data_IF_629139622549
#
_entry.id   IF_629139622549
#
_cell.length_a   1.000
_cell.length_b   1.000
_cell.length_c   1.000
_cell.angle_alpha   90.00
_cell.angle_beta   90.00
_cell.angle_gamma   90.00
#
_symmetry.space_group_name_H-M   'P 1'
#
loop_
_entity.id
_entity.type
_entity.pdbx_description
1 polymer ?
#
# COMPACT_ATOMS: atom_id res chain seq x y z
N UNK A 1 -16.96 -38.51 -45.47
CA UNK A 1 -17.04 -36.46 -45.86
C UNK A 1 -16.41 -36.27 -43.87
N UNK A 2 -15.19 -35.89 -44.53
CA UNK A 2 -14.90 -35.13 -42.71
C UNK A 2 -15.69 -33.63 -42.56
N UNK A 3 -17.35 -33.76 -42.48
CA UNK A 3 -17.96 -32.26 -42.10
C UNK A 3 -16.93 -32.42 -40.50
N UNK A 4 -15.82 -30.99 -40.98
CA UNK A 4 -15.11 -30.51 -39.93
C UNK A 4 -16.20 -28.72 -39.55
N UNK A 5 -16.45 -28.47 -38.55
CA UNK A 5 -16.69 -27.32 -38.49
C UNK A 5 -16.28 -26.01 -38.96
N UNK A 6 -16.94 -24.88 -39.43
CA UNK A 6 -16.73 -23.48 -39.92
C UNK A 6 -15.67 -23.21 -39.21
N UNK A 7 -14.35 -22.91 -39.49
CA UNK A 7 -13.66 -22.22 -39.03
C UNK A 7 -13.92 -20.81 -38.75
N UNK A 8 -14.11 -20.51 -37.00
CA UNK A 8 -14.87 -19.14 -36.77
C UNK A 8 -13.72 -18.01 -36.25
N UNK A 9 -12.24 -18.38 -36.15
CA UNK A 9 -11.30 -17.55 -35.91
C UNK A 9 -9.91 -17.93 -35.57
N UNK A 10 -9.25 -17.19 -35.54
CA UNK A 10 -7.57 -17.40 -35.58
C UNK A 10 -6.91 -16.06 -34.95
N UNK A 11 -5.58 -16.99 -34.11
CA UNK A 11 -4.66 -15.49 -33.27
C UNK A 11 -3.15 -15.82 -34.24
N UNK A 12 -3.20 -14.82 -34.57
CA UNK A 12 -1.67 -13.71 -35.42
C UNK A 12 -0.60 -13.78 -34.41
N UNK A 13 0.65 -13.79 -34.47
CA UNK A 13 1.24 -13.05 -33.76
C UNK A 13 2.72 -12.73 -34.19
N UNK A 14 3.41 -11.50 -34.18
CA UNK A 14 4.55 -11.13 -34.32
C UNK A 14 5.38 -10.77 -33.50
N UNK A 15 6.27 -11.15 -32.85
CA UNK A 15 7.04 -10.61 -31.86
C UNK A 15 8.76 -9.83 -32.24
N UNK A 16 9.39 -9.49 -31.43
CA UNK A 16 10.79 -9.02 -31.34
C UNK A 16 11.90 -9.89 -30.39
N UNK A 17 12.60 -10.57 -31.61
CA UNK A 17 13.61 -11.50 -30.80
C UNK A 17 14.60 -10.75 -30.34
N UNK A 18 15.05 -11.57 -29.42
CA UNK A 18 15.99 -10.53 -29.07
C UNK A 18 17.70 -10.24 -29.31
N UNK A 19 18.03 -10.17 -30.95
CA UNK A 19 18.36 -9.77 -31.72
C UNK A 19 17.94 -8.29 -32.33
N UNK A 20 16.50 -8.02 -31.68
CA UNK A 20 15.98 -6.49 -31.83
C UNK A 20 15.29 -7.02 -33.20
N UNK A 21 15.16 -7.92 -33.66
CA UNK A 21 14.56 -8.22 -35.11
C UNK A 21 12.80 -8.42 -34.91
N UNK A 22 12.15 -8.00 -35.63
CA UNK A 22 10.79 -8.62 -35.74
C UNK A 22 10.88 -9.86 -36.49
N UNK A 23 10.06 -10.50 -36.21
CA UNK A 23 9.72 -12.15 -36.19
C UNK A 23 8.29 -12.56 -36.36
N UNK A 24 7.79 -12.45 -37.79
CA UNK A 24 5.97 -12.73 -37.67
C UNK A 24 6.25 -14.47 -37.60
N UNK A 25 5.43 -15.12 -36.74
CA UNK A 25 5.44 -16.04 -36.43
C UNK A 25 3.91 -17.16 -36.98
N UNK A 26 3.31 -15.86 -37.62
CA UNK A 26 1.89 -16.12 -38.56
C UNK A 26 0.93 -16.85 -37.37
N UNK A 27 0.10 -17.41 -37.98
CA UNK A 27 -0.83 -18.01 -37.06
C UNK A 27 -0.03 -18.83 -35.81
N UNK A 28 -0.67 -19.05 -34.91
CA UNK A 28 -0.07 -19.51 -33.34
C UNK A 28 -1.82 -20.07 -32.34
N UNK A 29 -1.66 -21.22 -32.26
CA UNK A 29 -2.39 -21.35 -30.89
C UNK A 29 -2.03 -21.07 -29.32
N UNK A 30 -3.49 -20.06 -29.32
CA UNK A 30 -3.22 -19.50 -28.07
C UNK A 30 -3.77 -19.74 -27.05
N UNK A 31 -3.38 -20.11 -25.69
CA UNK A 31 -3.88 -20.93 -24.54
C UNK A 31 -4.30 -19.71 -23.44
N UNK A 32 -5.31 -20.03 -23.16
CA UNK A 32 -5.96 -18.84 -22.42
C UNK A 32 -6.24 -19.84 -20.84
N UNK A 33 -5.47 -19.08 -19.75
CA UNK A 33 -5.69 -20.26 -18.00
C UNK A 33 -6.51 -18.93 -18.04
N UNK A 34 -7.81 -19.50 -17.22
CA UNK A 34 -8.83 -18.79 -16.68
C UNK A 34 -8.89 -19.71 -14.89
N UNK A 35 -8.61 -18.52 -14.07
CA UNK A 35 -8.19 -18.64 -12.69
C UNK A 35 -10.27 -18.55 -12.22
N UNK A 36 -10.01 -19.80 -11.56
CA UNK A 36 -11.41 -19.88 -10.55
C UNK A 36 -11.54 -18.51 -9.87
N UNK A 37 -13.42 -18.36 -9.39
CA UNK A 37 -13.33 -16.85 -8.57
C UNK A 37 -13.06 -17.24 -7.43
N UNK A 38 -12.76 -16.03 -6.70
CA UNK A 38 -11.74 -15.98 -5.39
C UNK A 38 -10.61 -16.83 -5.14
N UNK A 39 -10.31 -17.44 -6.07
CA UNK A 39 -8.40 -18.29 -6.36
C UNK A 39 -7.53 -16.43 -6.19
N UNK A 40 -6.32 -17.18 -5.33
CA UNK A 40 -5.25 -15.80 -5.65
C UNK A 40 -4.39 -16.32 -7.19
N UNK A 41 -4.63 -15.10 -7.73
CA UNK A 41 -4.30 -14.77 -8.82
C UNK A 41 -2.54 -15.26 -8.83
N UNK A 42 -1.65 -14.75 -8.29
CA UNK A 42 -0.20 -14.92 -8.23
C UNK A 42 0.01 -16.28 -8.03
N UNK A 43 -0.71 -16.88 -7.00
CA UNK A 43 -0.34 -18.40 -6.38
C UNK A 43 -1.36 -19.20 -7.92
N UNK A 44 -1.80 -19.05 -8.74
CA UNK A 44 -2.39 -19.61 -9.60
C UNK A 44 -1.23 -19.27 -11.00
N UNK A 45 -1.04 -18.29 -10.95
CA UNK A 45 0.29 -18.12 -12.22
C UNK A 45 1.50 -18.84 -11.96
N UNK A 46 1.84 -18.82 -11.02
CA UNK A 46 2.96 -19.27 -9.89
C UNK A 46 3.46 -20.70 -10.69
N UNK A 47 1.46 -21.84 -10.28
CA UNK A 47 1.25 -22.95 -10.30
C UNK A 47 1.49 -23.29 -11.78
N UNK A 48 1.15 -22.30 -13.01
CA UNK A 48 1.27 -22.75 -14.19
C UNK A 48 2.17 -22.55 -14.50
N UNK A 49 3.25 -21.82 -14.41
CA UNK A 49 4.94 -21.61 -14.53
C UNK A 49 5.90 -22.67 -14.28
N UNK A 50 5.12 -23.38 -13.46
CA UNK A 50 6.05 -24.25 -12.76
C UNK A 50 5.62 -25.45 -13.40
N UNK A 51 4.70 -26.09 -14.06
CA UNK A 51 4.04 -26.97 -15.06
C UNK A 51 4.21 -26.68 -16.13
N UNK A 52 4.78 -25.44 -16.63
CA UNK A 52 5.54 -25.13 -17.80
C UNK A 52 6.17 -26.04 -18.71
N UNK A 53 7.30 -26.55 -17.93
CA UNK A 53 8.44 -26.96 -18.28
C UNK A 53 8.92 -28.73 -18.58
N UNK A 54 7.22 -28.95 -17.83
CA UNK A 54 6.71 -30.59 -18.12
C UNK A 54 5.90 -30.12 -18.95
N UNK A 55 4.75 -29.42 -19.72
CA UNK A 55 4.10 -29.58 -20.57
C UNK A 55 5.24 -29.26 -21.80
N UNK A 56 6.03 -27.92 -21.75
CA UNK A 56 6.99 -28.11 -22.99
C UNK A 56 7.42 -29.29 -23.44
N UNK A 57 8.36 -30.36 -22.12
CA UNK A 57 8.29 -31.81 -22.12
C UNK A 57 7.07 -32.56 -23.32
N UNK A 58 6.07 -32.65 -23.34
CA UNK A 58 5.76 -33.24 -23.76
C UNK A 58 4.35 -33.10 -25.06
N UNK A 59 5.42 -31.39 -25.76
CA UNK A 59 4.88 -31.39 -26.80
C UNK A 59 5.98 -32.00 -28.17
N UNK A 60 5.27 -31.94 -29.15
CA UNK A 60 6.05 -32.44 -30.18
C UNK A 60 7.14 -31.36 -30.71
N UNK A 61 8.23 -32.36 -31.26
CA UNK A 61 9.72 -31.69 -31.62
C UNK A 61 9.45 -30.21 -32.62
N UNK A 62 9.78 -29.26 -31.79
CA UNK A 62 9.78 -27.94 -32.74
C UNK A 62 8.32 -26.96 -32.47
N UNK A 63 7.83 -27.25 -31.79
CA UNK A 63 6.77 -26.53 -30.84
C UNK A 63 7.26 -25.92 -29.06
N UNK A 64 6.43 -24.77 -29.39
CA UNK A 64 7.72 -23.70 -27.79
C UNK A 64 6.20 -23.32 -27.62
N UNK A 65 5.80 -23.18 -26.30
CA UNK A 65 5.01 -22.29 -25.55
C UNK A 65 5.42 -21.43 -24.67
N UNK A 66 5.13 -20.01 -24.52
CA UNK A 66 5.32 -19.26 -24.13
C UNK A 66 4.82 -18.09 -23.69
N UNK A 67 4.83 -17.64 -22.49
CA UNK A 67 3.73 -16.53 -21.86
C UNK A 67 3.61 -15.37 -22.87
N UNK A 68 2.70 -14.74 -23.28
CA UNK A 68 2.80 -13.03 -23.86
C UNK A 68 2.24 -12.24 -22.78
N UNK A 69 0.78 -12.60 -22.09
CA UNK A 69 0.29 -11.96 -21.35
C UNK A 69 0.26 -12.39 -19.90
N UNK A 70 0.69 -11.73 -18.78
CA UNK A 70 0.93 -12.01 -17.72
C UNK A 70 0.44 -11.08 -16.88
N UNK A 71 -0.58 -11.41 -15.86
CA UNK A 71 -1.42 -10.18 -15.25
C UNK A 71 -0.38 -10.33 -13.86
N UNK A 72 0.68 -11.47 -13.39
CA UNK A 72 1.33 -11.49 -12.26
C UNK A 72 2.29 -10.07 -12.55
N UNK A 73 3.00 -9.49 -13.74
CA UNK A 73 3.35 -8.90 -14.15
C UNK A 73 3.13 -7.14 -13.27
N UNK A 74 1.86 -7.34 -13.34
CA UNK A 74 0.79 -5.98 -12.96
C UNK A 74 0.60 -6.10 -11.08
N UNK A 75 0.41 -7.07 -11.05
CA UNK A 75 0.92 -7.08 -9.22
C UNK A 75 1.85 -7.19 -8.73
N UNK A 76 2.96 -7.80 -9.28
CA UNK A 76 4.17 -7.51 -8.86
C UNK A 76 4.56 -6.52 -9.10
N UNK A 77 4.29 -5.41 -9.92
CA UNK A 77 4.83 -4.02 -9.74
C UNK A 77 4.44 -3.40 -9.02
N UNK A 78 2.88 -3.63 -8.80
CA UNK A 78 2.22 -3.00 -7.78
C UNK A 78 2.54 -2.95 -6.35
N UNK A 79 2.53 -4.40 -6.13
CA UNK A 79 3.51 -4.71 -4.42
C UNK A 79 4.60 -4.20 -4.52
N UNK A 80 5.98 -4.39 -5.31
CA UNK A 80 7.01 -3.85 -5.50
C UNK A 80 6.94 -2.27 -5.16
N UNK A 81 6.23 -1.51 -5.83
CA UNK A 81 6.14 0.15 -5.80
C UNK A 81 5.51 -0.03 -4.29
N UNK A 82 4.59 -0.50 -3.91
CA UNK A 82 3.84 -0.20 -2.41
C UNK A 82 4.60 -0.31 -1.37
N UNK A 83 5.61 -2.08 -1.56
CA UNK A 83 6.58 -2.37 -0.57
C UNK A 83 8.00 -1.01 -0.84
N UNK A 84 8.37 -0.82 -2.15
CA UNK A 84 9.57 0.72 -1.93
C UNK A 84 8.88 1.62 -1.59
N UNK A 85 7.67 2.43 -1.41
CA UNK A 85 6.99 3.57 -0.87
C UNK A 85 6.70 3.10 0.98
N UNK A 86 6.44 2.02 1.33
CA UNK A 86 6.64 1.24 2.83
C UNK A 86 8.15 1.78 3.54
N UNK A 87 8.98 1.38 2.74
CA UNK A 87 10.25 1.20 3.14
C UNK A 87 11.37 2.49 3.13
N UNK A 88 10.55 3.21 2.20
CA UNK A 88 11.00 4.86 2.10
C UNK A 88 10.16 5.63 3.20
N UNK A 89 8.73 5.32 3.88
CA UNK A 89 8.33 5.99 4.92
C UNK A 89 8.54 5.87 6.23
N UNK A 90 9.44 4.16 6.18
CA UNK A 90 9.58 3.90 7.33
C UNK A 90 10.89 3.93 7.89
N UNK A 91 12.00 4.03 6.82
CA UNK A 91 13.25 5.10 7.00
C UNK A 91 12.81 7.08 7.32
N UNK A 92 12.35 7.38 6.62
CA UNK A 92 11.70 8.61 7.32
C UNK A 92 11.26 8.76 8.70
N UNK A 93 10.61 7.96 9.07
CA UNK A 93 9.88 7.64 10.47
C UNK A 93 11.39 7.62 11.14
N UNK A 94 11.87 6.57 10.81
CA UNK A 94 13.23 6.76 11.86
C UNK A 94 14.06 8.12 12.20
N UNK A 95 14.56 8.03 10.94
CA UNK A 95 15.04 9.19 10.71
C UNK A 95 14.66 10.69 11.91
N UNK A 96 12.90 11.35 11.62
CA UNK A 96 12.50 12.05 12.41
C UNK A 96 12.39 11.18 13.76
N UNK A 97 11.75 9.82 14.25
CA UNK A 97 12.05 9.73 15.72
C UNK A 97 13.40 9.70 16.60
N UNK A 98 14.76 9.61 15.63
CA UNK A 98 15.68 9.75 16.08
C UNK A 98 16.34 11.48 16.08
N UNK A 99 15.85 12.14 15.23
CA UNK A 99 16.05 13.60 15.37
C UNK A 99 15.15 14.26 16.36
N UNK A 100 14.24 13.92 17.23
CA UNK A 100 13.00 14.24 17.56
C UNK A 100 13.69 13.70 19.65
N UNK A 101 13.33 12.20 19.34
CA UNK A 101 13.71 11.14 20.95
C UNK A 101 14.97 11.46 21.37
N UNK A 102 15.66 11.95 20.45
CA UNK A 102 17.29 11.37 21.14
C UNK A 102 18.19 10.80 21.86
N UNK A 103 16.47 10.03 22.30
CA UNK A 103 17.27 9.14 22.93
C UNK A 103 16.79 7.20 21.79
N UNK A 104 17.87 6.80 21.94
CA UNK A 104 17.69 5.36 20.80
C UNK A 104 17.09 3.95 21.42
N UNK A 105 17.15 4.26 22.38
CA UNK A 105 15.99 3.00 23.22
C UNK A 105 14.48 3.45 23.06
N UNK A 106 14.08 4.37 23.50
CA UNK A 106 12.73 4.84 23.13
C UNK A 106 12.61 5.24 21.46
N UNK A 107 13.47 5.46 20.62
CA UNK A 107 12.99 5.18 19.04
C UNK A 107 13.05 3.53 18.67
N UNK A 108 13.94 3.00 19.29
CA UNK A 108 13.80 1.69 18.76
C UNK A 108 12.25 0.90 19.49
N UNK A 109 11.43 1.25 20.83
CA UNK A 109 10.77 0.94 21.24
C UNK A 109 9.41 1.17 20.04
N UNK A 110 9.84 2.39 19.57
CA UNK A 110 8.09 3.05 18.31
C UNK A 110 8.89 2.10 17.26
N UNK A 111 10.07 1.86 16.90
CA UNK A 111 10.38 1.33 15.42
C UNK A 111 9.88 -0.25 15.34
N UNK A 112 9.90 -1.22 16.73
CA UNK A 112 9.31 -2.45 16.76
C UNK A 112 7.82 -2.49 16.82
N UNK A 113 6.82 -1.35 17.64
CA UNK A 113 5.81 -1.43 17.25
C UNK A 113 4.88 -1.21 16.01
N UNK A 114 5.54 -0.68 14.96
CA UNK A 114 5.43 -0.73 13.44
C UNK A 114 5.05 -2.15 12.95
N UNK A 115 6.54 -2.92 12.70
CA UNK A 115 6.41 -4.07 12.36
C UNK A 115 5.21 -4.77 12.72
N UNK A 116 5.41 -4.82 14.22
CA UNK A 116 4.21 -5.67 15.05
C UNK A 116 2.81 -5.35 14.86
N UNK A 117 2.89 -3.75 14.59
CA UNK A 117 1.33 -3.69 14.55
C UNK A 117 1.15 -4.13 13.09
N UNK A 118 1.75 -3.83 11.74
CA UNK A 118 1.62 -4.11 10.79
C UNK A 118 1.56 -5.90 10.33
N UNK A 119 2.45 -6.63 11.19
CA UNK A 119 2.56 -8.03 11.44
C UNK A 119 0.95 -8.61 11.85
N UNK A 120 0.55 -8.04 12.80
CA UNK A 120 -1.20 -8.37 13.28
C UNK A 120 -2.16 -8.28 12.65
N UNK A 121 -1.90 -6.80 12.02
CA UNK A 121 -3.12 -6.72 11.42
C UNK A 121 -3.25 -7.43 9.58
N UNK A 122 -1.87 -8.32 9.15
CA UNK A 122 -1.91 -8.61 8.11
C UNK A 122 -2.08 -10.09 8.50
N UNK A 123 -1.99 -10.49 9.59
CA UNK A 123 -2.55 -11.97 10.67
C UNK A 123 -4.37 -12.03 10.82
N UNK A 124 -4.49 -10.93 10.97
CA UNK A 124 -6.06 -10.34 11.54
C UNK A 124 -6.79 -10.92 9.59
N UNK A 125 -5.95 -9.75 8.62
CA UNK A 125 -6.54 -10.16 7.14
C UNK A 125 -7.01 -11.71 7.04
N UNK A 126 -5.42 -12.32 7.11
CA UNK A 126 -5.84 -13.46 6.52
C UNK A 126 -6.63 -14.60 7.19
N UNK A 127 -6.63 -14.29 8.67
CA UNK A 127 -7.54 -14.98 9.61
C UNK A 127 -9.46 -14.77 8.84
N UNK A 128 -9.43 -13.75 8.20
CA UNK A 128 -10.86 -13.65 7.63
C UNK A 128 -10.84 -13.43 6.03
N UNK A 129 -9.86 -14.13 5.62
CA UNK A 129 -9.42 -14.63 4.36
C UNK A 129 -9.45 -13.64 3.25
N UNK A 130 -9.48 -12.27 3.51
CA UNK A 130 -8.75 -10.94 2.57
C UNK A 130 -7.55 -11.34 2.04
N UNK A 131 -7.45 -11.08 1.01
CA UNK A 131 -6.29 -11.06 0.04
C UNK A 131 -5.70 -9.70 0.09
N UNK A 132 -4.28 -9.77 -0.23
CA UNK A 132 -3.28 -8.71 0.22
C UNK A 132 -3.60 -8.30 -1.79
N UNK A 133 -3.91 -7.67 -1.43
CA UNK A 133 -4.40 -6.76 -3.25
C UNK A 133 -3.91 -5.80 -3.12
N UNK A 134 -3.51 -5.24 -4.34
CA UNK A 134 -3.42 -3.41 -3.99
C UNK A 134 -4.09 -2.51 -3.46
N UNK A 135 -5.72 -2.97 -3.23
CA UNK A 135 -6.13 -1.66 -2.67
C UNK A 135 -5.98 -2.08 -0.72
N UNK A 136 -6.01 -3.44 -0.77
CA UNK A 136 -5.38 -3.90 0.73
C UNK A 136 -3.91 -3.07 1.17
N UNK A 137 -3.08 -3.57 0.07
CA UNK A 137 -1.99 -2.84 0.40
C UNK A 137 -1.75 -2.00 0.29
N UNK A 138 -2.38 -1.19 -0.44
CA UNK A 138 -2.01 0.56 -0.27
C UNK A 138 -3.05 1.32 0.97
N UNK A 139 -4.12 0.68 1.26
CA UNK A 139 -4.42 0.40 2.78
C UNK A 139 -3.71 0.57 4.14
N UNK A 140 -2.49 -0.31 3.77
CA UNK A 140 -2.11 -0.91 4.55
C UNK A 140 -1.40 0.69 4.85
N UNK A 141 -0.36 0.65 3.54
CA UNK A 141 0.55 1.43 3.54
C UNK A 141 -0.21 3.28 4.45
N UNK A 142 -0.98 3.73 4.23
CA UNK A 142 -1.75 4.78 4.72
C UNK A 142 -1.79 4.36 6.15
N UNK A 143 -2.24 3.76 6.28
CA UNK A 143 -2.63 3.06 7.83
C UNK A 143 -1.00 2.88 8.31
N UNK A 144 0.17 2.94 8.40
CA UNK A 144 1.16 2.58 8.49
C UNK A 144 1.88 4.37 9.28
N UNK A 145 1.46 5.19 8.00
CA UNK A 145 1.66 6.58 8.59
C UNK A 145 0.67 6.91 9.97
N UNK A 146 0.07 6.88 10.09
CA UNK A 146 -1.12 6.65 11.26
C UNK A 146 -0.87 6.09 12.39
N UNK A 147 -0.58 4.89 12.36
CA UNK A 147 -0.56 3.93 13.03
C UNK A 147 0.40 4.27 14.20
N UNK A 148 1.70 4.83 13.66
CA UNK A 148 3.02 5.54 14.48
C UNK A 148 2.86 6.50 15.54
N UNK A 149 1.48 7.14 15.39
CA UNK A 149 1.06 8.45 16.39
C UNK A 149 1.08 7.97 17.67
N UNK A 150 0.07 6.78 17.74
CA UNK A 150 -0.49 6.26 19.15
C UNK A 150 0.79 5.87 20.26
N UNK A 151 1.66 5.16 19.13
CA UNK A 151 2.99 4.57 19.78
C UNK A 151 4.15 6.18 20.03
N UNK A 152 4.35 7.30 19.22
CA UNK A 152 4.94 8.02 19.82
C UNK A 152 4.50 8.58 21.00
N UNK A 153 3.63 9.01 21.04
CA UNK A 153 3.10 9.82 21.75
C UNK A 153 2.17 9.57 23.10
N UNK A 154 2.47 7.58 23.09
CA UNK A 154 2.62 6.75 24.17
C UNK A 154 4.01 6.87 25.07
N UNK A 155 5.08 6.98 23.83
CA UNK A 155 6.68 6.40 24.36
C UNK A 155 7.06 7.93 25.22
N UNK A 156 6.81 8.96 23.92
CA UNK A 156 7.02 10.64 24.74
C UNK A 156 6.66 11.06 25.96
N UNK A 157 5.03 10.50 26.56
CA UNK A 157 4.62 10.93 27.38
C UNK A 157 5.20 9.77 28.64
N UNK A 158 5.50 8.71 28.68
CA UNK A 158 6.31 7.62 29.28
C UNK A 158 7.94 8.31 29.98
N UNK A 159 8.15 8.57 28.70
CA UNK A 159 9.73 9.51 28.44
C UNK A 159 9.46 10.40 29.61
N UNK A 160 8.41 11.57 29.35
CA UNK A 160 8.14 12.56 30.12
C UNK A 160 8.39 12.68 31.61
N UNK A 161 7.23 11.43 31.91
CA UNK A 161 7.07 10.94 33.13
C UNK A 161 8.58 10.43 33.98
N UNK A 162 9.20 9.93 32.92
CA UNK A 162 10.49 9.24 33.86
C UNK A 162 11.74 10.01 33.34
N UNK A 163 11.58 11.32 33.01
CA UNK A 163 12.48 12.44 32.98
C UNK A 163 12.21 13.55 34.00
N UNK A 164 10.86 13.48 34.74
CA UNK A 164 10.73 14.26 35.66
C UNK A 164 11.40 13.92 37.16
N UNK A 165 12.03 14.63 37.95
CA UNK A 165 12.40 14.47 38.97
C UNK A 165 10.94 14.47 40.13
N UNK A 166 11.43 13.56 41.04
CA UNK A 166 10.15 12.97 41.98
C UNK A 166 9.86 14.24 43.07
N UNK A 167 9.44 15.63 42.33
CA UNK A 167 9.12 16.47 43.27
C UNK A 167 7.56 16.03 44.09
N UNK A 168 6.62 15.18 43.77
CA UNK A 168 5.28 14.71 43.79
C UNK A 168 5.45 13.69 44.91
N UNK A 169 6.26 12.33 44.42
CA UNK A 169 6.66 11.42 46.06
C UNK A 169 7.97 11.61 46.76
N UNK A 170 8.53 12.69 46.61
CA UNK A 170 9.55 12.79 47.68
C UNK A 170 8.85 13.69 48.88
N UNK A 171 7.36 14.56 48.23
CA UNK A 171 7.22 15.20 49.51
C UNK A 171 5.84 14.18 50.40
N UNK A 172 4.93 13.25 49.60
CA UNK A 172 4.49 11.77 50.18
C UNK A 172 5.23 10.74 50.74
N UNK A 173 6.90 10.98 50.42
CA UNK A 173 7.91 10.25 51.09
C UNK A 173 8.34 10.93 52.05
N UNK A 174 8.13 12.06 52.32
CA UNK A 174 8.41 12.87 53.19
C UNK A 174 7.39 13.06 54.72
N UNK A 175 6.42 13.08 54.21
CA UNK A 175 5.00 13.18 54.85
C UNK A 175 5.25 11.26 55.56
N UNK A 176 5.44 10.84 54.83
CA UNK A 176 5.51 9.19 55.42
C UNK A 176 6.33 8.35 56.36
N UNK A 177 7.83 8.93 56.50
CA UNK A 177 8.45 8.86 57.23
C UNK A 177 9.42 9.36 58.71
N UNK A 178 9.14 8.84 59.25
CA UNK A 178 9.40 9.10 60.70
C UNK A 178 11.03 9.62 60.73
N UNK A 179 11.55 11.05 61.35
CA UNK A 179 13.02 11.59 61.11
C UNK A 179 14.24 10.52 62.14
N UNK A 180 14.77 10.16 60.81
CA UNK A 180 15.94 9.02 61.55
C UNK A 180 16.50 8.17 60.40
N UNK A 181 15.63 7.71 59.71
CA UNK A 181 15.87 6.38 58.72
C UNK A 181 16.00 6.47 57.20
N UNK A 182 16.44 7.27 56.46
CA UNK A 182 16.52 7.33 55.07
C UNK A 182 17.69 7.69 54.63
N UNK A 183 18.28 7.14 53.61
CA UNK A 183 19.44 7.01 52.90
C UNK A 183 18.57 8.35 52.04
N UNK A 184 19.05 9.47 51.48
CA UNK A 184 18.69 9.93 50.23
C UNK A 184 18.77 9.49 49.07
N UNK A 185 19.74 8.36 49.06
CA UNK A 185 20.06 7.81 47.79
C UNK A 185 19.93 6.19 47.33
N UNK A 186 19.03 5.69 47.82
CA UNK A 186 19.23 4.00 47.64
C UNK A 186 18.52 3.89 46.46
N UNK A 187 19.35 3.58 45.39
CA UNK A 187 18.75 3.27 43.77
C UNK A 187 18.31 1.81 43.73
N UNK A 188 17.70 1.03 44.91
CA UNK A 188 16.56 -0.06 44.96
C UNK A 188 15.41 0.74 44.94
N UNK A 189 15.32 1.84 45.42
CA UNK A 189 13.76 2.47 45.69
C UNK A 189 13.08 2.68 44.08
N UNK A 190 14.27 3.61 43.49
CA UNK A 190 13.93 3.89 42.23
C UNK A 190 13.81 2.97 41.39
N UNK A 191 14.15 1.98 41.59
CA UNK A 191 13.63 0.63 40.37
C UNK A 191 11.90 -0.19 40.85
N UNK A 192 11.59 0.19 42.00
CA UNK A 192 10.06 -0.02 42.30
C UNK A 192 9.34 1.35 41.92
N UNK A 193 9.14 2.33 41.25
CA UNK A 193 8.81 3.57 41.44
C UNK A 193 8.58 3.39 39.78
N UNK A 194 9.42 3.02 38.77
CA UNK A 194 9.15 3.25 37.17
C UNK A 194 8.25 2.25 36.53
N UNK A 195 7.94 1.39 36.90
CA UNK A 195 6.35 0.76 36.69
C UNK A 195 5.32 1.59 37.09
N UNK A 196 5.20 1.96 37.78
CA UNK A 196 4.04 2.83 38.33
C UNK A 196 3.99 4.13 37.66
N UNK A 197 5.21 4.83 37.53
CA UNK A 197 5.10 6.37 36.65
C UNK A 197 4.90 5.66 35.25
N UNK A 198 4.91 4.66 34.73
CA UNK A 198 5.50 4.03 33.16
C UNK A 198 2.97 3.98 33.17
N UNK A 199 2.99 3.34 34.30
CA UNK A 199 1.16 2.74 34.48
C UNK A 199 0.79 4.35 34.10
N UNK A 200 1.38 5.67 34.98
CA UNK A 200 0.32 6.47 35.29
C UNK A 200 0.51 7.31 33.85
N UNK A 201 1.73 7.51 33.06
CA UNK A 201 1.78 7.84 31.71
C UNK A 201 1.05 7.05 30.87
N UNK A 202 0.85 5.92 31.29
CA UNK A 202 -0.21 4.83 29.78
C UNK A 202 -1.45 5.19 30.12
N UNK A 203 -1.85 5.48 31.45
CA UNK A 203 -3.37 6.07 31.65
C UNK A 203 -3.93 7.42 31.35
N UNK A 204 -2.72 8.43 31.05
CA UNK A 204 -2.99 9.52 31.12
C UNK A 204 -3.02 9.87 29.18
N UNK A 205 -2.36 9.39 28.70
CA UNK A 205 -2.68 9.64 27.12
C UNK A 205 -3.40 8.10 26.89
N UNK A 206 -3.69 7.37 27.03
CA UNK A 206 -4.80 5.68 26.99
C UNK A 206 -6.15 6.08 26.47
N UNK A 207 -6.63 7.31 27.11
CA UNK A 207 -8.16 7.60 26.87
C UNK A 207 -7.96 8.78 25.30
N UNK A 208 -6.91 9.36 24.93
CA UNK A 208 -6.59 10.39 23.83
C UNK A 208 -6.55 9.38 22.97
N UNK A 209 -5.65 8.94 22.93
CA UNK A 209 -5.06 7.45 21.97
C UNK A 209 -6.35 6.75 21.37
N UNK A 210 -6.86 6.49 22.15
CA UNK A 210 -8.17 5.57 22.17
C UNK A 210 -9.02 6.27 21.17
N UNK A 211 -9.77 7.12 21.61
CA UNK A 211 -10.88 8.44 20.82
C UNK A 211 -9.96 8.71 19.44
N UNK A 212 -9.15 9.11 19.47
CA UNK A 212 -8.31 9.34 18.02
C UNK A 212 -8.46 8.21 17.35
N UNK A 213 -8.32 7.15 17.78
CA UNK A 213 -8.34 5.73 16.60
C UNK A 213 -9.72 5.46 16.45
N UNK A 214 -10.48 5.64 17.29
CA UNK A 214 -12.45 5.81 17.08
C UNK A 214 -12.36 6.56 16.38
N UNK A 215 -12.13 7.78 16.36
CA UNK A 215 -12.44 8.82 15.45
C UNK A 215 -12.10 8.16 13.77
N UNK A 216 -10.92 7.97 13.74
CA UNK A 216 -10.27 7.99 11.99
C UNK A 216 -10.77 6.23 11.39
N UNK A 217 -11.21 5.11 12.49
CA UNK A 217 -12.44 4.27 12.24
C UNK A 217 -13.44 4.92 11.73
N UNK A 218 -14.35 5.54 12.74
CA UNK A 218 -15.86 6.24 12.00
C UNK A 218 -15.66 6.98 10.77
N UNK A 219 -14.40 8.30 10.81
CA UNK A 219 -14.21 8.11 9.30
C UNK A 219 -14.10 7.21 8.52
N UNK A 220 -13.73 6.45 8.53
CA UNK A 220 -13.69 5.08 6.93
C UNK A 220 -15.36 4.42 7.05
N UNK A 221 -16.03 4.60 8.41
CA UNK A 221 -17.12 3.27 7.99
C UNK A 221 -17.83 4.08 7.36
N UNK A 222 -18.26 5.03 6.28
CA UNK A 222 -19.11 5.19 5.24
C UNK A 222 -18.56 4.24 3.87
N UNK A 223 -17.30 3.58 3.73
CA UNK A 223 -16.96 2.78 2.43
C UNK A 223 -17.18 1.27 2.45
N UNK A 224 -17.73 1.53 3.87
CA UNK A 224 -18.82 0.18 4.08
C UNK A 224 -20.05 -0.09 3.18
N UNK A 225 -20.37 0.84 3.26
CA UNK A 225 -22.05 1.77 2.36
C UNK A 225 -21.85 1.41 1.55
N UNK A 226 -20.31 0.87 0.59
CA UNK A 226 -20.32 1.64 -0.88
C UNK A 226 -21.09 0.14 -1.43
N UNK A 227 -21.64 0.25 -2.39
CA UNK A 227 -22.11 -1.31 -3.52
C UNK A 227 -21.09 -1.62 -4.73
N UNK A 228 -21.87 -2.07 -5.85
CA UNK A 228 -21.35 -2.07 -7.16
C UNK A 228 -19.28 -2.35 -6.87
N UNK A 229 -19.08 -1.44 -7.98
CA UNK A 229 -17.70 -1.43 -8.43
C UNK A 229 -16.63 -0.33 -7.34
N UNK A 230 -17.31 0.53 -6.71
CA UNK A 230 -16.91 1.25 -6.04
C UNK A 230 -16.49 0.48 -4.49
N UNK A 231 -17.47 -0.39 -3.60
CA UNK A 231 -17.18 -1.34 -3.10
C UNK A 231 -16.33 -1.98 -3.11
N UNK A 232 -16.11 -2.76 -4.24
CA UNK A 232 -15.37 -3.92 -4.53
C UNK A 232 -13.82 -3.26 -4.66
N UNK A 233 -13.61 -1.91 -5.28
CA UNK A 233 -12.51 -1.32 -5.01
C UNK A 233 -12.35 -0.91 -3.28
N UNK A 234 -13.12 -0.02 -2.65
CA UNK A 234 -12.66 0.60 -1.25
C UNK A 234 -12.54 -0.08 -0.24
N UNK A 235 -13.90 -1.01 -0.19
CA UNK A 235 -13.95 -1.78 0.90
C UNK A 235 -12.74 -2.36 1.86
N UNK A 236 -12.02 -3.26 0.56
CA UNK A 236 -10.64 -3.86 1.32
C UNK A 236 -9.73 -2.92 1.90
N UNK A 237 -9.59 -1.79 1.53
CA UNK A 237 -8.57 -0.94 1.28
C UNK A 237 -9.26 -0.19 3.15
N UNK A 238 -10.58 0.04 2.75
CA UNK A 238 -11.27 0.43 4.45
C UNK A 238 -10.90 -0.66 5.85
N UNK A 239 -11.20 -2.37 5.10
CA UNK A 239 -10.88 -3.30 6.45
C UNK A 239 -9.54 -2.79 6.59
N UNK A 240 -8.36 -3.33 5.58
CA UNK A 240 -7.18 -3.44 6.07
C UNK A 240 -6.81 -2.23 6.61
N UNK A 241 -7.07 -0.60 6.75
CA UNK A 241 -6.73 0.56 7.60
C UNK A 241 -7.11 0.46 9.30
N UNK A 242 -8.67 -0.06 9.04
CA UNK A 242 -9.76 -0.23 10.02
C UNK A 242 -8.81 -1.38 11.25
N UNK A 243 -8.52 -2.87 10.60
CA UNK A 243 -7.66 -3.84 11.24
C UNK A 243 -6.34 -3.12 12.02
N UNK A 244 -5.42 -2.67 10.75
CA UNK A 244 -4.17 -1.94 10.71
C UNK A 244 -3.96 -0.82 12.17
N UNK A 245 -5.15 -0.12 12.10
CA UNK A 245 -5.75 0.81 13.36
C UNK A 245 -5.84 0.00 14.77
N UNK A 246 -7.02 -1.01 14.75
CA UNK A 246 -7.28 -1.80 15.99
C UNK A 246 -5.92 -2.67 16.69
N UNK A 247 -4.81 -2.92 15.82
CA UNK A 247 -3.44 -3.69 16.01
C UNK A 247 -2.64 -2.60 16.46
N UNK A 248 -2.92 -1.58 15.65
CA UNK A 248 -1.66 -0.92 16.54
C UNK A 248 -2.43 0.25 17.46
N UNK A 249 -3.80 0.12 17.90
CA UNK A 249 -4.21 0.61 19.08
C UNK A 249 -3.72 -0.55 20.70
N UNK A 250 -4.09 -1.78 19.94
CA UNK A 250 -3.41 -2.87 20.46
C UNK A 250 -1.84 -2.87 21.49
N UNK A 251 -1.31 -2.68 20.30
CA UNK A 251 0.33 -2.10 20.02
C UNK A 251 0.64 -0.95 21.11
N UNK A 252 0.00 0.09 20.94
CA UNK A 252 0.34 1.31 21.65
C UNK A 252 -0.02 1.07 23.24
N UNK A 253 -1.43 0.44 23.43
CA UNK A 253 -1.90 0.73 24.86
C UNK A 253 -1.52 -0.41 25.26
N UNK A 254 -0.50 -1.44 25.06
CA UNK A 254 -0.46 -2.91 25.98
C UNK A 254 0.76 -3.13 25.99
N UNK A 255 1.30 -3.17 24.46
CA UNK A 255 2.87 -3.73 24.06
C UNK A 255 3.62 -2.70 24.65
N UNK A 256 3.69 -1.65 24.11
CA UNK A 256 4.38 -0.35 24.66
C UNK A 256 4.96 -0.07 25.89
N UNK A 257 3.72 0.62 26.87
CA UNK A 257 4.02 0.21 28.15
C UNK A 257 4.44 -1.05 29.11
N UNK A 258 4.34 -1.99 28.53
CA UNK A 258 4.89 -3.75 29.12
C UNK A 258 6.43 -3.76 28.40
N UNK A 259 6.73 -2.84 27.63
CA UNK A 259 8.17 -2.89 26.55
C UNK A 259 8.79 -1.93 27.38
N UNK A 260 8.86 -0.93 27.54
CA UNK A 260 9.13 -0.11 28.23
C UNK A 260 9.38 -0.35 29.77
N UNK A 261 8.49 -1.12 30.57
CA UNK A 261 8.86 -1.65 31.62
C UNK A 261 10.54 -2.42 31.80
N UNK A 262 10.57 -3.35 30.90
CA UNK A 262 11.52 -4.15 30.27
C UNK A 262 13.11 -3.44 29.58
N UNK A 263 12.82 -2.23 28.90
CA UNK A 263 13.23 -1.34 28.56
C UNK A 263 14.56 -0.11 29.45
N UNK A 264 13.59 0.99 30.28
CA UNK A 264 14.04 1.39 31.04
C UNK A 264 13.52 0.89 32.38
N UNK A 265 15.03 0.60 33.39
CA UNK A 265 15.33 0.52 34.87
C UNK A 265 15.90 1.83 35.67
N UNK A 266 16.00 2.80 34.90
CA UNK A 266 16.69 3.91 35.83
C UNK A 266 15.67 5.19 34.79
N UNK A 267 15.39 6.02 35.88
CA UNK A 267 15.28 7.62 35.46
C UNK A 267 16.40 8.22 34.28
N UNK A 268 15.33 8.56 33.22
CA UNK A 268 16.31 9.27 32.26
C UNK A 268 16.38 10.52 32.02
N UNK A 269 17.78 11.10 31.62
CA UNK A 269 17.71 12.48 31.53
C UNK A 269 17.17 13.09 30.11
N UNK A 270 16.36 14.15 30.24
CA UNK A 270 15.86 14.98 29.38
C UNK A 270 16.52 15.42 28.72
N UNK A 271 16.89 15.26 27.08
CA UNK A 271 18.01 16.20 26.54
C UNK A 271 16.88 16.98 25.75
N UNK A 272 16.89 18.14 25.43
CA UNK A 272 16.30 18.78 24.28
C UNK A 272 17.38 19.18 23.00
N UNK A 273 16.20 18.15 22.08
CA UNK A 273 16.66 18.10 20.63
C UNK A 273 17.35 19.49 19.96
N UNK A 274 18.24 19.66 19.42
CA UNK A 274 18.83 21.21 19.06
C UNK A 274 17.93 21.15 17.89
N UNK A 275 17.40 20.51 17.34
CA UNK A 275 16.07 20.73 15.94
C UNK A 275 14.89 20.95 16.87
N UNK A 276 14.61 20.49 17.73
CA UNK A 276 13.32 20.95 18.37
C UNK A 276 13.57 22.71 18.87
N UNK A 277 15.22 23.72 19.44
CA UNK A 277 14.61 24.60 19.89
C UNK A 277 14.31 25.69 18.84
N UNK A 278 14.77 25.52 17.46
CA UNK A 278 14.61 26.85 16.74
C UNK A 278 12.86 26.57 16.18
N UNK A 279 12.55 24.79 16.11
CA UNK A 279 11.42 24.50 15.41
C UNK A 279 10.02 25.46 16.77
N UNK A 280 10.98 24.89 18.21
CA UNK A 280 9.70 25.74 19.29
C UNK A 280 9.61 27.15 19.62
N UNK A 281 10.94 27.84 18.99
CA UNK A 281 10.95 29.49 18.90
C UNK A 281 10.13 29.83 17.76
N UNK A 282 9.91 29.30 16.60
CA UNK A 282 9.49 29.50 15.53
C UNK A 282 7.84 29.67 15.51
N UNK A 283 7.43 28.08 16.38
CA UNK A 283 5.91 28.20 17.01
C UNK A 283 5.69 29.12 17.75
N UNK A 284 6.42 29.71 18.75
CA UNK A 284 5.77 30.39 19.70
C UNK A 284 5.84 31.83 18.78
N UNK A 285 6.61 31.97 18.44
CA UNK A 285 6.47 33.45 17.58
C UNK A 285 4.90 33.25 16.55
N UNK A 286 5.21 32.48 16.04
CA UNK A 286 4.10 32.52 15.29
C UNK A 286 2.58 32.27 16.11
N UNK A 287 2.71 31.42 16.78
CA UNK A 287 1.45 31.01 18.01
C UNK A 287 0.93 33.20 18.37
N UNK A 288 2.05 33.64 19.19
CA UNK A 288 1.88 34.77 19.48
C UNK A 288 1.26 36.07 18.45
N UNK A 289 1.88 35.52 16.97
CA UNK A 289 1.18 36.46 16.38
C UNK A 289 -0.18 36.08 15.76
N UNK A 290 -1.01 34.75 15.46
CA UNK A 290 -1.84 33.94 15.23
C UNK A 290 -2.90 34.31 16.71
N UNK A 291 -2.27 34.71 17.40
CA UNK A 291 -3.05 34.76 18.83
C UNK A 291 -3.58 36.33 18.79
N UNK A 292 -2.31 36.95 18.63
CA UNK A 292 -2.68 38.60 18.23
C UNK A 292 -3.51 38.79 17.17
N UNK A 293 -4.01 38.26 16.24
CA UNK A 293 -4.29 38.79 15.33
C UNK A 293 -5.37 37.67 14.67
N UNK A 294 -6.09 37.28 15.67
CA UNK A 294 -7.23 35.92 16.04
C UNK A 294 -8.34 35.89 14.80
N UNK A 295 -8.87 37.10 14.88
CA UNK A 295 -9.94 37.81 13.62
C UNK A 295 -9.76 37.45 12.61
N UNK A 296 -8.56 38.37 12.30
CA UNK A 296 -7.58 37.95 10.67
C UNK A 296 -7.36 36.43 10.51
N UNK A 297 -6.71 35.71 11.29
CA UNK A 297 -6.71 34.53 11.16
C UNK A 297 -8.03 33.61 10.58
N UNK A 298 -9.29 34.01 11.65
CA UNK A 298 -10.94 33.20 11.51
C UNK A 298 -10.85 33.95 9.84
N UNK A 299 -10.97 34.73 9.94
CA UNK A 299 -10.98 35.34 8.19
C UNK A 299 -10.56 35.38 7.26
N UNK A 300 -9.25 34.85 7.55
CA UNK A 300 -8.24 33.91 6.13
C UNK A 300 -9.09 32.73 6.02
N UNK A 301 -9.19 31.51 7.35
CA UNK A 301 -9.68 30.41 7.10
C UNK A 301 -10.92 30.40 6.61
N UNK A 302 -12.00 31.16 7.12
CA UNK A 302 -13.24 31.56 6.26
C UNK A 302 -13.21 32.00 4.88
N UNK A 303 -12.93 32.47 4.63
CA UNK A 303 -12.32 32.80 2.92
C UNK A 303 -11.82 31.43 2.47
N UNK A 304 -10.81 31.39 2.97
CA UNK A 304 -10.00 29.91 2.58
C UNK A 304 -10.74 28.86 1.92
N UNK A 305 -11.99 28.90 2.98
CA UNK A 305 -12.84 27.87 2.79
C UNK A 305 -14.06 28.07 1.72
N UNK A 306 -14.46 29.25 1.55
CA UNK A 306 -15.52 29.77 0.77
C UNK A 306 -14.73 29.90 -0.81
N UNK A 307 -13.40 30.17 -0.44
CA UNK A 307 -12.43 29.87 -2.40
C UNK A 307 -12.49 29.00 -2.63
N UNK A 308 -12.11 27.72 -1.68
CA UNK A 308 -12.25 26.23 -1.85
C UNK A 308 -13.70 25.68 -2.34
N UNK A 309 -14.83 26.66 -1.87
CA UNK A 309 -16.28 25.61 -2.18
C UNK A 309 -16.73 26.45 -3.54
N UNK A 310 -16.15 27.25 -4.03
CA UNK A 310 -16.66 28.03 -5.23
C UNK A 310 -15.07 27.62 -6.56
N UNK A 311 -14.26 26.42 -6.37
CA UNK A 311 -13.48 25.92 -7.01
C UNK A 311 -13.61 24.48 -7.16
N UNK A 312 -14.17 24.03 -5.99
CA UNK A 312 -14.70 22.46 -6.38
C UNK A 312 -15.93 22.33 -7.73
N UNK A 313 -16.67 23.09 -8.06
CA UNK A 313 -17.34 22.64 -9.04
C UNK A 313 -16.97 22.58 -10.41
N UNK A 314 -15.36 23.51 -10.11
CA UNK A 314 -14.33 23.21 -11.16
C UNK A 314 -13.64 21.95 -11.47
N UNK A 315 -13.71 21.68 -10.51
CA UNK A 315 -12.93 20.07 -10.73
C UNK A 315 -13.56 19.25 -11.47
N UNK A 316 -12.76 18.85 -11.99
CA UNK A 316 -13.35 17.47 -13.15
C UNK A 316 -13.54 16.20 -12.30
N UNK A 317 -14.82 15.82 -12.68
CA UNK A 317 -14.63 14.31 -12.10
C UNK A 317 -14.85 12.68 -12.96
N UNK A 318 -13.93 12.44 -12.52
CA UNK A 318 -13.33 10.92 -13.39
C UNK A 318 -14.17 9.63 -12.36
N UNK A 319 -14.22 8.62 -13.12
CA UNK A 319 -14.78 7.27 -12.04
C UNK A 319 -13.50 6.95 -12.10
N UNK A 320 -12.92 6.17 -13.04
CA UNK A 320 -11.69 5.83 -12.17
C UNK A 320 -10.26 6.67 -12.98
N UNK A 321 -8.93 6.43 -12.17
CA UNK A 321 -7.78 7.62 -12.69
C UNK A 321 -7.21 6.58 -14.29
N UNK A 322 -7.33 6.86 -15.15
CA UNK A 322 -5.99 6.05 -16.16
C UNK A 322 -5.29 5.09 -15.81
N UNK A 323 -5.29 4.01 -15.83
CA UNK A 323 -4.29 2.28 -15.47
C UNK A 323 -3.04 2.60 -16.67
N UNK A 324 -2.33 2.67 -16.50
CA UNK A 324 -0.98 2.44 -17.61
C UNK A 324 -0.85 0.55 -17.24
N UNK A 325 -1.16 -0.30 -18.02
CA UNK A 325 -0.93 -1.78 -17.90
C UNK A 325 0.11 -2.41 -18.74
N UNK A 326 0.89 -0.91 -19.13
CA UNK A 326 2.24 -1.66 -20.33
C UNK A 326 1.55 -2.31 -21.67
N UNK A 327 0.36 -2.07 -21.97
CA UNK A 327 -0.08 -3.24 -23.02
C UNK A 327 -0.64 -2.20 -23.67
N UNK A 328 -1.53 -1.98 -25.29
CA UNK A 328 -2.35 -1.63 -25.35
C UNK A 328 -3.12 -2.00 -26.55
N UNK A 329 -4.58 -2.26 -26.26
CA UNK A 329 -5.24 -3.08 -26.89
C UNK A 329 -6.27 -2.33 -27.58
N UNK A 330 -6.08 -2.64 -29.35
CA UNK A 330 -6.32 -1.59 -30.43
C UNK A 330 -7.67 -2.70 -31.19
N UNK A 331 -8.66 -2.45 -31.04
CA UNK A 331 -10.14 -3.17 -31.73
C UNK A 331 -10.25 -2.52 -32.94
N UNK A 332 -10.46 -3.53 -34.33
CA UNK A 332 -10.38 -2.82 -35.30
C UNK A 332 -11.60 -3.78 -35.89
N UNK A 333 -12.93 -3.08 -36.47
CA UNK A 333 -14.02 -3.77 -36.91
C UNK A 333 -13.83 -3.09 -38.85
N UNK A 334 -13.47 -4.55 -39.15
CA UNK A 334 -13.86 -4.85 -40.55
C UNK A 334 -15.33 -4.42 -40.88
N UNK A 335 -15.28 -4.30 -42.81
CA UNK A 335 -16.98 -4.63 -42.74
C UNK A 335 -17.48 -6.29 -42.52
N UNK A 336 -18.86 -6.39 -42.44
CA UNK A 336 -19.36 -7.03 -41.67
C UNK A 336 -19.41 -8.95 -42.93
N UNK A 337 -19.03 -8.49 -44.08
CA UNK A 337 -18.95 -8.73 -45.25
C UNK A 337 -17.39 -9.89 -45.35
N UNK A 338 -16.54 -9.34 -44.35
CA UNK A 338 -15.39 -9.93 -44.81
C UNK A 338 -14.70 -10.89 -44.34
N UNK A 339 -14.01 -12.10 -44.93
CA UNK A 339 -13.82 -13.69 -44.79
C UNK A 339 -12.55 -13.04 -43.78
N UNK A 340 -12.48 -14.56 -43.63
CA UNK A 340 -11.14 -14.55 -41.76
C UNK A 340 -10.20 -14.25 -42.58
N UNK A 341 -9.70 -14.71 -44.01
CA UNK A 341 -8.57 -14.72 -44.48
C UNK A 341 -8.36 -13.48 -44.99
N UNK A 342 -8.97 -12.60 -45.47
CA UNK A 342 -9.43 -11.04 -45.65
C UNK A 342 -8.83 -10.59 -43.93
N UNK A 343 -9.55 -10.74 -42.66
CA UNK A 343 -9.19 -10.07 -41.50
C UNK A 343 -7.37 -10.75 -40.60
N UNK A 344 -7.30 -11.76 -40.77
CA UNK A 344 -5.93 -12.28 -41.09
C UNK A 344 -4.93 -11.50 -41.90
N UNK A 345 -5.21 -10.92 -43.00
CA UNK A 345 -4.10 -10.49 -44.07
C UNK A 345 -4.05 -8.66 -43.24
N UNK A 346 -5.42 -8.26 -43.17
CA UNK A 346 -5.20 -6.93 -42.03
C UNK A 346 -4.53 -7.00 -41.22
N UNK A 347 -4.66 -8.20 -40.15
CA UNK A 347 -3.88 -8.50 -38.77
C UNK A 347 -2.67 -8.34 -38.92
N UNK A 348 -1.90 -8.68 -39.85
CA UNK A 348 -0.83 -9.14 -40.25
C UNK A 348 0.41 -8.19 -40.80
N UNK A 349 -0.74 -6.82 -41.75
CA UNK A 349 -0.25 -5.77 -41.76
C UNK A 349 -0.31 -4.74 -40.63
N UNK A 350 -1.09 -4.78 -39.57
CA UNK A 350 -1.58 -3.93 -38.71
C UNK A 350 0.03 -4.56 -37.85
N UNK A 351 0.32 -5.87 -37.62
CA UNK A 351 1.38 -6.14 -36.51
C UNK A 351 2.76 -5.97 -37.35
N UNK A 352 2.98 -6.16 -38.68
CA UNK A 352 3.99 -5.34 -39.04
C UNK A 352 4.44 -3.93 -38.82
N UNK A 353 3.48 -2.76 -38.89
CA UNK A 353 3.14 -1.72 -38.85
C UNK A 353 3.80 -1.18 -37.39
N UNK A 354 3.35 -2.23 -36.29
CA UNK A 354 2.98 -1.63 -34.91
C UNK A 354 4.56 -2.06 -34.62
N UNK A 355 5.18 -3.57 -35.16
CA UNK A 355 6.79 -3.63 -34.70
C UNK A 355 7.96 -2.60 -35.42
N UNK A 356 7.31 -1.83 -36.09
CA UNK A 356 8.16 -0.74 -36.45
C UNK A 356 8.68 0.23 -35.63
N UNK A 357 7.79 0.18 -34.32
CA UNK A 357 7.81 1.10 -33.36
C UNK A 357 8.91 0.46 -32.39
N UNK A 358 10.02 0.43 -31.68
CA UNK A 358 11.39 0.52 -31.04
C UNK A 358 11.00 -0.02 -29.93
N UNK A 359 9.64 0.60 -29.07
CA UNK A 359 9.00 0.30 -28.14
C UNK A 359 8.02 -0.89 -28.31
N UNK A 360 7.21 -1.42 -29.10
CA UNK A 360 6.42 -2.80 -29.05
C UNK A 360 7.55 -4.06 -29.13
N UNK A 361 7.62 -4.48 -28.08
CA UNK A 361 7.85 -6.07 -28.18
C UNK A 361 7.43 -7.23 -28.53
N UNK A 362 6.10 -7.25 -28.67
CA UNK A 362 5.13 -8.16 -29.57
C UNK A 362 4.20 -7.77 -30.17
N UNK A 363 3.23 -7.73 -30.73
CA UNK A 363 2.09 -7.42 -31.24
C UNK A 363 1.40 -9.05 -31.59
N UNK A 364 0.13 -9.40 -31.16
CA UNK A 364 -0.64 -10.43 -31.08
C UNK A 364 -2.42 -9.98 -31.65
N UNK A 365 -2.39 -10.86 -32.60
CA UNK A 365 -3.59 -10.11 -33.16
C UNK A 365 -5.00 -11.56 -32.81
N UNK A 366 -6.06 -11.14 -32.16
CA UNK A 366 -7.31 -12.44 -32.32
C UNK A 366 -8.35 -11.99 -32.96
N UNK A 367 -8.58 -12.67 -33.98
CA UNK A 367 -9.73 -12.57 -35.35
C UNK A 367 -11.07 -13.36 -34.98
N UNK A 368 -12.14 -12.65 -35.13
CA UNK A 368 -13.37 -13.61 -34.47
C UNK A 368 -13.21 -14.23 -33.62
N UNK A 369 -14.26 -15.79 -33.50
CA UNK A 369 -14.55 -16.18 -31.76
C UNK A 369 -13.71 -16.98 -31.57
N UNK A 370 -13.50 -17.16 -30.25
CA UNK A 370 -12.26 -18.18 -29.88
C UNK A 370 -13.34 -19.73 -29.77
N UNK A 371 -12.82 -21.06 -29.63
CA UNK A 371 -13.46 -22.35 -29.92
C UNK A 371 -13.93 -22.08 -28.21
N UNK A 372 -13.31 -21.95 -27.15
CA UNK A 372 -13.34 -22.20 -25.88
C UNK A 372 -13.35 -20.59 -25.25
N UNK A 373 -14.33 -20.44 -24.34
CA UNK A 373 -14.01 -19.54 -23.46
C UNK A 373 -14.34 -17.92 -23.35
N UNK A 374 -14.13 -17.46 -24.91
CA UNK A 374 -14.54 -16.05 -24.97
C UNK A 374 -15.67 -15.50 -25.59
N UNK A 375 -15.31 -14.31 -25.58
CA UNK A 375 -16.98 -13.15 -26.04
C UNK A 375 -17.10 -13.73 -27.83
N UNK A 376 -18.33 -13.87 -27.90
CA UNK A 376 -19.06 -14.82 -29.52
C UNK A 376 -18.57 -13.38 -30.19
N UNK A 377 -17.36 -13.28 -31.19
CA UNK A 377 -17.13 -11.91 -31.46
C UNK A 377 -17.14 -12.44 -33.74
N UNK A 378 -17.35 -11.51 -34.60
CA UNK A 378 -17.55 -12.03 -35.64
C UNK A 378 -16.39 -12.17 -35.86
N UNK A 379 -16.06 -12.76 -37.20
CA UNK A 379 -14.65 -12.54 -37.99
C UNK A 379 -14.16 -11.30 -38.33
N UNK A 380 -15.30 -10.17 -38.48
CA UNK A 380 -15.09 -8.56 -38.88
C UNK A 380 -14.17 -7.90 -37.78
N UNK A 381 -14.09 -8.56 -36.51
CA UNK A 381 -14.10 -8.13 -35.04
C UNK A 381 -12.39 -8.49 -35.08
N UNK A 382 -11.49 -7.81 -35.02
CA UNK A 382 -9.94 -7.60 -34.82
C UNK A 382 -9.58 -6.56 -33.72
N UNK A 383 -9.13 -7.95 -32.83
CA UNK A 383 -8.42 -7.30 -31.23
C UNK A 383 -6.89 -7.60 -31.60
N UNK A 384 -5.95 -6.43 -31.44
CA UNK A 384 -4.67 -6.30 -31.54
C UNK A 384 -4.38 -6.23 -30.17
N UNK A 385 -3.07 -6.99 -29.62
CA UNK A 385 -2.75 -6.63 -28.04
C UNK A 385 -1.60 -6.25 -28.45
N UNK A 386 -1.08 -5.22 -28.14
CA UNK A 386 0.99 -4.67 -28.04
C UNK A 386 0.88 -4.53 -26.93
N UNK A 387 2.55 -5.10 -26.60
CA UNK A 387 2.89 -5.41 -25.65
C UNK A 387 4.09 -4.44 -25.65
N UNK A 388 4.82 -3.27 -24.79
CA UNK A 388 5.38 -2.26 -24.79
C UNK A 388 6.70 -2.91 -23.59
N UNK A 389 7.84 -2.13 -24.04
CA UNK A 389 8.36 -2.02 -23.00
C UNK A 389 8.88 -1.70 -21.76
N UNK A 390 8.88 -1.55 -20.89
CA UNK A 390 8.58 -0.18 -19.80
C UNK A 390 9.39 0.98 -20.11
N UNK A 391 8.59 1.92 -19.57
CA UNK A 391 8.81 3.51 -20.23
C UNK A 391 10.02 3.89 -20.14
N UNK A 392 10.96 3.33 -19.14
CA UNK A 392 11.97 3.55 -18.96
C UNK A 392 12.56 3.62 -19.98
N UNK A 393 12.59 2.61 -20.35
CA UNK A 393 13.47 1.91 -22.11
C UNK A 393 12.98 2.56 -22.95
N UNK A 394 12.19 3.29 -23.33
CA UNK A 394 11.34 4.24 -24.57
C UNK A 394 12.18 5.24 -24.44
N UNK A 395 12.83 5.57 -25.86
CA UNK A 395 14.07 6.40 -26.74
C UNK A 395 13.59 7.76 -27.58
#
# INVERSE_FOLDING_TARGET
>A
VFGGEIRQGAVTMTRRSAEGISESLGEVVAGIVLKRLGSNTKATIDAVEDRMPAIQQALPDGVTIEPFYDQADLVEQAVTTVSRALTEAFVLIVIVLLLFLLNIRATLLVLISVPLSVGLALTAMSYWGLSANLMSLGGLAIAIGMMVDGSVVMMENIFKHLSQPDSTHEQHAKDALAPGDADPYDPTRDQHGIPLRIQEAAREVGRPVFYAVIIIIVVFAPLFTLEGVEGKLFQPMAISIVLAMLTSLVVALVVMPALATFTFHHSVRHRNSWVFLPLEWFYRQALGFALKLKWLVVLVAVAMFAATMLLLPRLGTEFVPELEEGTINIRVTLAPSASLDTALAVAAQLEERLMAFPEVTYASSRVGRPELGGDPEPVSNVEVYVGLKPVAEWT
#
